data_IF_982822114264
#
_entry.id   IF_982822114264
#
_cell.length_a   1.000
_cell.length_b   1.000
_cell.length_c   1.000
_cell.angle_alpha   90.00
_cell.angle_beta   90.00
_cell.angle_gamma   90.00
#
_symmetry.space_group_name_H-M   'P 1'
#
loop_
_entity.id
_entity.type
_entity.pdbx_description
1 polymer ?
#
# COMPACT_ATOMS: atom_id res chain seq x y z
N UNK A 1 -9.18 25.17 10.20
CA UNK A 1 -8.28 24.51 8.58
C UNK A 1 -7.69 23.52 9.15
N UNK A 2 -7.81 21.97 9.03
CA UNK A 2 -7.26 20.73 9.62
C UNK A 2 -6.32 20.90 8.60
N UNK A 3 -4.85 20.72 8.94
CA UNK A 3 -3.75 20.81 7.99
C UNK A 3 -3.49 18.83 7.22
N UNK A 4 -3.76 19.04 6.29
CA UNK A 4 -3.32 17.53 6.06
C UNK A 4 -1.53 17.64 5.32
N UNK A 5 -0.68 16.96 5.76
CA UNK A 5 1.01 16.90 5.93
C UNK A 5 0.82 15.69 4.29
N UNK A 6 1.52 16.17 3.66
CA UNK A 6 1.87 15.18 2.62
C UNK A 6 3.69 15.48 2.19
N UNK A 7 4.15 14.21 2.16
CA UNK A 7 5.25 14.18 2.20
C UNK A 7 5.49 12.77 1.12
N UNK A 8 7.01 12.99 0.72
CA UNK A 8 7.39 11.88 -0.20
C UNK A 8 7.90 10.71 0.59
N UNK A 9 7.34 9.83 0.56
CA UNK A 9 8.20 8.66 1.68
C UNK A 9 9.25 7.38 0.61
N UNK A 10 10.40 7.41 1.72
CA UNK A 10 10.80 6.34 0.59
C UNK A 10 10.49 4.69 1.14
N UNK A 11 10.29 4.36 -0.21
CA UNK A 11 9.72 2.68 0.00
C UNK A 11 11.27 2.14 -0.82
N UNK A 12 11.33 1.06 -0.30
CA UNK A 12 12.05 -0.12 -0.66
C UNK A 12 11.71 -1.78 -0.41
N UNK A 13 11.30 -2.14 -2.23
CA UNK A 13 11.66 -3.64 -1.98
C UNK A 13 12.32 -3.89 -2.35
N UNK A 14 12.90 -4.99 -1.23
CA UNK A 14 13.18 -6.50 -1.79
C UNK A 14 13.04 -8.01 -1.91
N UNK A 15 13.90 -8.77 -2.70
CA UNK A 15 13.44 -9.58 -3.57
C UNK A 15 13.28 -10.76 -2.31
N UNK A 16 14.13 -10.97 -0.96
CA UNK A 16 14.19 -12.02 0.12
C UNK A 16 12.03 -11.66 0.81
N UNK A 17 11.88 -10.40 0.52
CA UNK A 17 10.17 -10.20 1.46
C UNK A 17 9.25 -10.50 0.12
N UNK A 18 9.48 -10.40 -1.12
CA UNK A 18 8.54 -10.89 -1.90
C UNK A 18 8.94 -12.40 -1.96
N UNK A 19 9.82 -12.62 -2.05
CA UNK A 19 9.55 -14.46 -1.94
C UNK A 19 9.01 -14.79 -0.57
N UNK A 20 9.20 -14.38 0.62
CA UNK A 20 8.68 -14.56 1.87
C UNK A 20 7.28 -14.67 1.84
N UNK A 21 6.48 -13.25 1.02
CA UNK A 21 5.15 -13.32 1.13
C UNK A 21 4.64 -14.45 -0.23
N UNK A 22 5.30 -14.47 -0.86
CA UNK A 22 4.92 -15.17 -2.35
C UNK A 22 6.08 -16.24 -2.41
N UNK A 23 6.11 -17.45 -1.57
CA UNK A 23 6.79 -18.78 -1.67
C UNK A 23 6.90 -19.63 -2.82
N UNK A 24 5.96 -19.69 -3.70
CA UNK A 24 5.51 -20.31 -4.81
C UNK A 24 6.36 -19.64 -6.20
N UNK A 25 6.90 -18.36 -6.13
CA UNK A 25 7.60 -17.33 -6.94
C UNK A 25 8.88 -18.91 -7.31
N UNK A 26 9.12 -19.19 -5.69
CA UNK A 26 10.88 -19.63 -6.20
C UNK A 26 11.01 -20.90 -7.07
N UNK A 27 9.33 -21.31 -7.31
CA UNK A 27 9.22 -22.73 -7.83
C UNK A 27 8.78 -22.52 -9.55
N UNK A 28 8.46 -21.40 -10.01
CA UNK A 28 7.69 -21.02 -11.32
C UNK A 28 8.84 -19.68 -11.62
N UNK A 29 9.58 -19.21 -10.96
CA UNK A 29 10.09 -17.71 -11.65
C UNK A 29 11.60 -17.61 -11.17
N UNK A 30 12.48 -17.44 -12.35
CA UNK A 30 14.20 -17.54 -11.70
C UNK A 30 14.52 -16.85 -10.87
N UNK A 31 15.30 -16.36 -9.64
CA UNK A 31 15.58 -15.52 -9.45
C UNK A 31 15.63 -14.32 -9.29
N UNK A 32 16.50 -14.07 -10.52
CA UNK A 32 17.34 -13.02 -11.69
C UNK A 32 15.90 -12.59 -12.22
N UNK A 33 14.63 -12.80 -13.38
CA UNK A 33 14.11 -12.79 -13.53
C UNK A 33 13.01 -11.67 -12.46
N UNK A 34 12.85 -12.13 -11.29
CA UNK A 34 12.06 -11.56 -10.23
C UNK A 34 12.93 -10.29 -9.56
N UNK A 35 14.25 -10.37 -8.97
CA UNK A 35 15.20 -9.32 -8.88
C UNK A 35 15.37 -8.44 -10.06
N UNK A 36 15.03 -8.41 -10.99
CA UNK A 36 14.81 -7.59 -12.19
C UNK A 36 13.83 -6.47 -12.23
N UNK A 37 12.25 -7.63 -12.09
CA UNK A 37 11.40 -6.96 -11.90
C UNK A 37 11.04 -5.79 -10.74
N UNK A 38 11.76 -6.52 -9.27
CA UNK A 38 11.89 -5.71 -8.37
C UNK A 38 12.39 -4.30 -8.36
N UNK A 39 13.33 -4.41 -8.90
CA UNK A 39 14.26 -3.38 -9.56
C UNK A 39 13.67 -2.05 -10.23
N UNK A 40 13.35 -2.49 -11.25
CA UNK A 40 12.27 -2.19 -12.46
C UNK A 40 10.57 -0.90 -11.18
N UNK A 41 10.48 -2.12 -10.22
CA UNK A 41 9.13 -1.29 -9.38
C UNK A 41 9.67 -0.26 -8.92
N UNK A 42 11.34 -0.38 -7.99
CA UNK A 42 11.68 0.53 -7.28
C UNK A 42 11.93 1.63 -8.06
N UNK A 43 12.74 1.58 -9.12
CA UNK A 43 13.05 2.60 -10.14
C UNK A 43 11.92 3.99 -10.27
N UNK A 44 10.67 2.79 -10.58
CA UNK A 44 9.27 3.77 -10.94
C UNK A 44 8.94 4.08 -10.08
N UNK A 45 8.88 3.65 -8.54
CA UNK A 45 8.44 4.14 -7.08
C UNK A 45 8.51 5.95 -7.30
N UNK A 46 7.56 6.72 -7.09
CA UNK A 46 7.34 7.96 -6.38
C UNK A 46 6.12 7.76 -5.33
N UNK A 47 6.68 7.68 -4.37
CA UNK A 47 5.61 7.39 -3.26
C UNK A 47 5.70 8.37 -2.63
N UNK A 48 4.07 8.45 -2.01
CA UNK A 48 3.87 9.77 -1.54
C UNK A 48 2.74 9.07 -0.09
N UNK A 49 2.80 9.53 0.65
CA UNK A 49 1.43 9.57 1.48
C UNK A 49 1.39 10.85 2.18
N UNK A 50 0.36 10.59 2.52
CA UNK A 50 -1.01 12.16 3.00
C UNK A 50 -1.52 11.68 4.43
N UNK A 51 -1.09 12.70 5.23
CA UNK A 51 -2.16 12.26 6.08
C UNK A 51 -2.66 13.81 7.77
N UNK A 52 -3.61 13.12 7.95
CA UNK A 52 -4.12 13.99 8.80
C UNK A 52 -4.64 13.33 9.99
N UNK A 53 -4.38 14.30 11.32
CA UNK A 53 -5.10 14.04 12.29
C UNK A 53 -5.84 14.24 13.00
N UNK A 54 -7.18 13.44 13.54
CA UNK A 54 -8.22 13.69 13.41
C UNK A 54 -8.59 13.69 15.49
N UNK A 55 -9.05 14.91 15.92
CA UNK A 55 -9.14 15.04 17.06
C UNK A 55 -10.91 14.64 17.84
N UNK A 56 -11.46 14.87 16.77
CA UNK A 56 -13.25 14.08 16.93
C UNK A 56 -13.62 12.90 16.14
N UNK A 57 -13.07 12.19 17.48
CA UNK A 57 -13.37 10.24 16.87
C UNK A 57 -13.89 9.90 17.95
N UNK A 58 -15.22 9.17 17.40
CA UNK A 58 -16.59 8.75 17.71
C UNK A 58 -16.35 7.02 17.14
N UNK A 59 -16.06 6.16 18.65
CA UNK A 59 -15.59 4.67 18.59
C UNK A 59 -17.03 4.41 18.84
N UNK A 60 -17.76 3.26 17.36
CA UNK A 60 -19.09 2.16 17.85
C UNK A 60 -18.71 0.99 18.25
N UNK A 61 -19.85 0.03 17.72
CA UNK A 61 -19.62 -1.08 17.97
C UNK A 61 -18.97 -1.80 17.09
N UNK A 62 -18.64 -1.28 15.47
CA UNK A 62 -17.82 -1.87 14.28
C UNK A 62 -17.11 -0.90 13.61
N UNK A 63 -17.67 0.55 13.54
CA UNK A 63 -17.33 1.63 13.11
C UNK A 63 -16.04 2.84 13.83
N UNK A 64 -15.66 3.51 13.16
CA UNK A 64 -15.12 4.53 13.90
C UNK A 64 -15.47 5.90 12.96
N UNK A 65 -16.01 7.22 13.48
CA UNK A 65 -17.16 7.86 13.12
C UNK A 65 -16.17 9.22 13.35
N UNK A 66 -15.31 9.92 12.20
CA UNK A 66 -14.11 10.49 12.09
C UNK A 66 -14.92 11.89 11.36
N UNK A 67 -14.28 13.22 11.93
CA UNK A 67 -14.98 14.31 11.47
C UNK A 67 -16.64 13.90 10.45
N UNK A 68 -17.77 13.27 11.12
CA UNK A 68 -19.06 13.16 10.33
C UNK A 68 -18.78 12.09 9.75
N UNK A 69 -17.85 11.20 9.09
CA UNK A 69 -17.82 10.41 8.22
C UNK A 69 -17.70 9.08 9.02
N UNK A 70 -18.24 8.22 9.09
CA UNK A 70 -18.37 6.65 9.22
C UNK A 70 -17.64 5.52 8.65
N UNK A 71 -16.83 5.10 9.44
CA UNK A 71 -15.72 4.06 8.53
C UNK A 71 -15.85 2.92 9.04
N UNK A 72 -16.71 1.88 8.36
CA UNK A 72 -17.08 0.34 8.59
C UNK A 72 -15.55 0.04 8.39
N UNK A 73 -15.22 -0.32 9.60
CA UNK A 73 -13.98 -1.50 9.79
C UNK A 73 -13.70 -2.87 10.91
N UNK A 74 -15.27 -3.09 11.48
CA UNK A 74 -14.95 -4.24 12.13
C UNK A 74 -14.35 -4.03 13.56
N UNK A 75 -15.38 -5.31 14.24
CA UNK A 75 -14.97 -5.03 15.65
C UNK A 75 -13.54 -5.02 16.85
N UNK A 76 -12.52 -5.73 15.85
CA UNK A 76 -11.05 -6.39 16.00
C UNK A 76 -10.51 -4.38 15.77
N UNK A 77 -10.62 -3.60 14.71
CA UNK A 77 -10.10 -2.28 14.54
C UNK A 77 -10.60 -1.45 15.72
N UNK A 78 -11.92 -1.56 15.58
CA UNK A 78 -12.32 -0.50 16.93
C UNK A 78 -12.04 -0.67 17.95
N UNK A 79 -12.06 -2.11 18.79
CA UNK A 79 -11.26 -2.64 19.76
C UNK A 79 -9.97 -2.33 19.73
N UNK A 80 -9.22 -2.04 19.28
CA UNK A 80 -7.51 -1.94 19.81
C UNK A 80 -7.40 -0.42 19.16
N UNK A 81 -8.62 0.20 18.67
CA UNK A 81 -8.33 1.88 18.68
C UNK A 81 -9.33 2.42 19.67
N UNK A 82 -10.30 1.79 20.42
CA UNK A 82 -10.89 2.65 21.76
C UNK A 82 -10.49 3.14 22.43
N UNK A 83 -10.51 4.44 23.15
CA UNK A 83 -9.81 4.96 23.83
C UNK A 83 -8.41 5.46 23.53
N UNK A 84 -8.17 5.55 22.49
CA UNK A 84 -7.56 7.13 21.77
C UNK A 84 -7.77 8.17 21.82
N UNK A 85 -7.21 9.48 21.67
CA UNK A 85 -8.21 10.67 22.05
C UNK A 85 -8.08 11.49 20.57
N UNK A 86 -6.88 10.76 19.34
CA UNK A 86 -6.40 10.81 18.20
C UNK A 86 -6.63 9.91 17.45
N UNK A 87 -6.97 9.98 15.98
CA UNK A 87 -7.14 9.26 15.06
C UNK A 87 -6.22 10.08 13.65
N UNK A 88 -4.39 9.37 13.25
CA UNK A 88 -4.37 9.72 12.14
C UNK A 88 -5.37 9.38 11.34
N UNK A 89 -5.51 9.81 10.49
CA UNK A 89 -6.62 9.01 8.97
C UNK A 89 -4.70 9.01 7.77
N UNK A 90 -4.07 7.90 7.36
CA UNK A 90 -3.20 7.85 6.84
C UNK A 90 -3.67 7.40 4.84
N UNK A 91 -3.27 8.43 3.95
CA UNK A 91 -2.85 7.09 2.47
C UNK A 91 -2.15 7.93 1.68
N UNK A 92 -1.38 6.49 1.36
CA UNK A 92 -0.09 6.36 0.51
C UNK A 92 -0.42 6.24 -1.32
N UNK A 93 0.40 5.96 -1.58
CA UNK A 93 0.41 6.27 -3.06
C UNK A 93 1.83 5.07 -3.40
N UNK A 94 2.26 4.34 -4.38
CA UNK A 94 3.65 3.95 -4.90
C UNK A 94 3.91 4.77 -6.33
N UNK A 95 3.01 5.59 -7.20
CA UNK A 95 2.93 6.04 -7.46
C UNK A 95 2.30 6.10 -9.11
N UNK A 96 1.99 6.96 -10.22
CA UNK A 96 1.56 6.45 -11.15
C UNK A 96 2.23 5.73 -12.17
N UNK A 97 3.11 5.93 -12.26
CA UNK A 97 4.70 4.90 -13.21
C UNK A 97 4.58 3.54 -12.64
N UNK A 98 4.12 3.39 -11.57
CA UNK A 98 3.94 1.32 -11.35
C UNK A 98 2.82 1.20 -11.99
N UNK A 99 1.55 2.07 -12.18
CA UNK A 99 0.56 1.30 -13.08
C UNK A 99 0.85 1.25 -14.17
N UNK A 100 1.70 2.45 -14.79
CA UNK A 100 1.48 2.25 -16.39
C UNK A 100 3.02 1.11 -16.30
N UNK A 101 3.71 0.60 -15.74
CA UNK A 101 4.62 -0.63 -15.78
C UNK A 101 3.88 -1.71 -16.13
N UNK A 102 2.82 -1.91 -14.89
CA UNK A 102 1.42 -2.98 -15.05
C UNK A 102 0.71 -2.88 -16.06
N UNK A 103 0.70 -1.91 -17.14
CA UNK A 103 -0.28 -1.35 -17.90
C UNK A 103 0.07 -2.05 -19.03
N UNK A 104 1.46 -1.66 -19.07
CA UNK A 104 2.47 -2.30 -20.51
C UNK A 104 2.65 -3.77 -20.57
N UNK A 105 2.84 -4.54 -19.24
CA UNK A 105 3.00 -5.12 -19.45
C UNK A 105 2.10 -6.34 -20.03
N UNK A 106 0.75 -5.59 -19.78
CA UNK A 106 -0.67 -6.22 -20.03
C UNK A 106 -0.98 -5.88 -21.46
N UNK A 107 -0.75 -5.26 -21.46
CA UNK A 107 -0.85 -4.31 -23.24
C UNK A 107 0.19 -5.37 -24.07
N UNK A 108 1.39 -5.75 -23.64
CA UNK A 108 2.09 -7.16 -24.63
C UNK A 108 2.02 -8.22 -24.48
N UNK A 109 1.06 -8.33 -24.08
CA UNK A 109 0.55 -9.69 -23.11
C UNK A 109 1.58 -10.54 -22.43
N UNK A 110 2.16 -9.82 -21.39
CA UNK A 110 3.27 -10.36 -20.48
C UNK A 110 3.26 -10.52 -19.25
N UNK A 111 1.79 -11.63 -18.85
CA UNK A 111 1.47 -11.68 -17.85
C UNK A 111 1.80 -11.98 -16.63
N UNK A 112 2.85 -12.81 -16.65
CA UNK A 112 3.98 -13.30 -16.04
C UNK A 112 4.37 -11.19 -14.97
N UNK A 113 5.03 -10.79 -15.45
CA UNK A 113 5.52 -9.91 -15.30
C UNK A 113 4.42 -8.66 -15.06
N UNK A 114 3.35 -8.80 -15.47
CA UNK A 114 2.19 -7.73 -15.18
C UNK A 114 1.87 -8.31 -13.41
N UNK A 115 1.70 -9.83 -13.41
CA UNK A 115 1.57 -10.53 -11.97
C UNK A 115 2.24 -9.56 -11.19
N UNK A 116 3.22 -10.41 -11.53
CA UNK A 116 4.65 -9.69 -10.49
C UNK A 116 4.67 -8.47 -10.27
N UNK A 117 4.54 -7.60 -10.78
CA UNK A 117 4.30 -6.23 -10.47
C UNK A 117 3.08 -5.56 -9.78
N UNK A 118 2.12 -6.26 -9.82
CA UNK A 118 0.73 -5.96 -9.10
C UNK A 118 0.79 -6.90 -7.92
N UNK A 119 1.75 -7.55 -7.77
CA UNK A 119 2.02 -8.41 -6.63
C UNK A 119 3.09 -8.10 -5.32
N UNK A 120 4.02 -7.43 -5.84
CA UNK A 120 5.30 -7.00 -5.41
C UNK A 120 4.74 -5.42 -5.13
#
# INVERSE_FOLDING_TARGET
MRKVICEHIKVSIITPDVLARVPSFSDFVELKHLSDIVSLVNEAMDSVAAYTICDEVLFRADSICVNGIDLICGKKVVSLLVGSHKIAVVVCTLGQAIMNLYTQYRTTENYLDAYLCDTI
#
